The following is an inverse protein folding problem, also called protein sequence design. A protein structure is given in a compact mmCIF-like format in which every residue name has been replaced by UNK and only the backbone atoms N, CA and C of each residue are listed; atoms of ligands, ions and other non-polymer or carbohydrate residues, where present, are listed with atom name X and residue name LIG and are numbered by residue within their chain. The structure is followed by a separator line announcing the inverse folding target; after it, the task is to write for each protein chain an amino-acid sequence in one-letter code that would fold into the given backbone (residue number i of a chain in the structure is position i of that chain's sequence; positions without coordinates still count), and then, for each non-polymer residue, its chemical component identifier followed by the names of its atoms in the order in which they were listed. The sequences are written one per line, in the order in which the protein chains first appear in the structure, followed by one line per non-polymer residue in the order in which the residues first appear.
data_IF_888620446228
#
_entry.id   IF_888620446228
#
_cell.length_a   1.000
_cell.length_b   1.000
_cell.length_c   1.000
_cell.angle_alpha   90.00
_cell.angle_beta   90.00
_cell.angle_gamma   90.00
#
_symmetry.space_group_name_H-M   'P 1'
#
loop_
_entity.id
_entity.type
_entity.pdbx_description
1 polymer ?
#
# COMPACT_ATOMS: atom_id res chain seq x y z
N UNK A 1 7.10 -1.46 -17.28
CA UNK A 1 7.34 -0.82 -15.58
C UNK A 1 6.60 -0.30 -14.81
N UNK A 2 6.14 1.05 -15.51
CA UNK A 2 4.85 1.57 -14.21
C UNK A 2 3.26 0.75 -13.99
N UNK A 3 2.83 -0.19 -14.13
CA UNK A 3 1.86 -0.78 -13.65
C UNK A 3 2.41 -1.87 -13.04
N UNK A 4 3.07 -2.19 -13.42
CA UNK A 4 3.91 -3.34 -12.08
C UNK A 4 4.48 -3.03 -11.24
N UNK A 5 4.81 -1.84 -10.84
CA UNK A 5 5.44 -1.09 -9.84
C UNK A 5 4.04 -0.98 -9.01
N UNK A 6 3.30 -0.12 -9.64
CA UNK A 6 2.62 0.17 -9.18
C UNK A 6 1.62 -0.84 -8.32
N UNK A 7 1.45 -2.02 -8.90
CA UNK A 7 0.57 -3.56 -8.57
C UNK A 7 1.49 -3.38 -7.00
N UNK A 8 3.04 -3.70 -7.14
CA UNK A 8 3.95 -4.29 -6.14
C UNK A 8 3.50 -3.22 -5.44
N UNK A 9 3.88 -1.93 -5.35
CA UNK A 9 3.62 -0.69 -4.40
C UNK A 9 1.89 -1.01 -3.45
N UNK A 10 0.99 -1.51 -4.13
CA UNK A 10 -0.46 -1.58 -3.80
C UNK A 10 -0.38 -2.35 -2.95
N UNK A 11 0.45 -3.37 -2.70
CA UNK A 11 0.28 -4.84 -2.74
C UNK A 11 1.18 -4.65 -0.74
N UNK A 12 2.58 -4.58 -1.89
CA UNK A 12 3.08 -4.55 -0.34
C UNK A 12 2.59 -3.71 0.60
N UNK A 13 2.43 -2.41 0.86
CA UNK A 13 1.83 -1.12 1.50
C UNK A 13 0.43 -1.62 1.88
N UNK A 14 -0.60 -1.73 1.50
CA UNK A 14 -1.69 -2.39 1.82
C UNK A 14 -1.56 -3.73 2.56
N UNK A 15 -1.16 -4.66 2.20
CA UNK A 15 -0.53 -5.58 3.70
C UNK A 15 0.58 -5.06 4.82
N UNK A 16 0.89 -4.19 4.85
CA UNK A 16 1.69 -3.39 5.82
C UNK A 16 1.11 -2.46 6.74
N UNK A 17 0.27 -2.20 6.39
CA UNK A 17 -0.85 -1.21 6.35
C UNK A 17 -1.74 -1.93 7.33
N UNK A 18 -2.35 -3.07 7.03
CA UNK A 18 -3.00 -4.44 7.98
C UNK A 18 -2.31 -4.30 8.93
N UNK A 19 -1.50 -5.11 8.96
CA UNK A 19 -0.42 -5.91 9.59
C UNK A 19 -0.16 -4.67 10.88
N UNK A 20 0.40 -3.26 10.57
CA UNK A 20 0.42 -2.07 11.44
C UNK A 20 -0.78 -2.18 12.05
N UNK A 21 -1.84 -1.96 11.53
CA UNK A 21 -3.39 -1.44 11.86
C UNK A 21 -4.06 -3.35 12.88
N UNK A 22 -3.56 -4.22 12.70
CA UNK A 22 -3.50 -5.01 13.89
C UNK A 22 -2.73 -5.41 14.96
N UNK A 23 -1.68 -4.58 14.49
CA UNK A 23 -0.59 -4.25 15.73
C UNK A 23 -1.40 -3.27 16.85
N UNK A 24 -1.78 -2.37 16.02
CA UNK A 24 -2.11 -0.81 16.92
C UNK A 24 -3.80 -1.40 17.28
N UNK A 25 -4.31 -3.07 17.56
CA UNK A 25 -5.54 -3.22 17.72
C UNK A 25 -6.61 -3.06 17.53
N UNK A 26 -6.96 -2.35 16.27
CA UNK A 26 -7.66 -2.12 15.34
C UNK A 26 -8.41 -3.47 14.31
N UNK A 27 -9.90 -3.01 14.59
CA UNK A 27 -10.48 -4.54 14.32
C UNK A 27 -11.04 -4.16 12.84
N UNK A 28 -11.42 -5.51 12.19
CA UNK A 28 -11.21 -5.67 10.62
C UNK A 28 -11.91 -4.17 10.22
N UNK A 29 -12.49 -3.69 10.30
CA UNK A 29 -13.02 -2.28 9.60
C UNK A 29 -11.79 -1.17 9.45
N UNK A 30 -10.92 -1.22 10.70
CA UNK A 30 -10.08 -0.53 11.29
C UNK A 30 -8.54 -0.81 10.08
N UNK A 31 -8.58 -1.88 9.93
CA UNK A 31 -7.47 -2.36 9.00
C UNK A 31 -7.72 -2.46 8.15
N UNK A 32 -9.04 -2.61 7.89
CA UNK A 32 -9.30 -2.60 5.49
C UNK A 32 -9.02 -0.94 5.50
N UNK A 33 -9.43 -0.10 6.44
CA UNK A 33 -9.05 1.50 6.05
C UNK A 33 -7.89 1.57 6.07
N UNK A 34 -6.71 1.34 6.72
CA UNK A 34 -5.60 1.58 6.89
C UNK A 34 -5.03 0.72 5.75
N UNK A 35 -5.60 -0.62 5.77
CA UNK A 35 -5.51 -1.14 4.06
C UNK A 35 -5.45 -0.36 2.96
N UNK A 36 -6.49 0.31 2.95
CA UNK A 36 -6.73 0.69 1.71
C UNK A 36 -5.98 2.47 1.57
N UNK A 37 -5.73 3.37 2.63
CA UNK A 37 -4.76 4.04 2.86
C UNK A 37 -3.19 3.57 2.18
N UNK A 38 -2.78 2.84 2.81
CA UNK A 38 -1.77 1.74 2.27
C UNK A 38 -1.97 1.54 0.75
N UNK A 39 -2.97 1.04 0.10
CA UNK A 39 -2.94 0.92 -1.13
C UNK A 39 -2.66 2.24 -1.87
N UNK A 40 -3.42 3.26 -1.66
CA UNK A 40 -3.40 4.50 -2.36
C UNK A 40 -1.86 5.26 -2.21
N UNK A 41 -0.91 4.88 -0.72
CA UNK A 41 0.04 5.30 -1.10
C UNK A 41 1.36 4.42 -1.73
N UNK A 42 0.26 3.27 -2.11
CA UNK A 42 1.65 2.13 -2.64
C UNK A 42 1.56 2.35 -4.51
N UNK A 43 0.40 3.33 -4.81
CA UNK A 43 -0.29 3.47 -6.05
C UNK A 43 0.81 4.64 -6.10
N UNK A 44 1.12 5.64 -5.13
CA UNK A 44 1.68 6.85 -5.91
C UNK A 44 3.49 6.86 -5.33
N UNK A 45 3.87 5.53 -4.50
CA UNK A 45 5.25 5.57 -4.58
C UNK A 45 5.51 4.54 -5.69
N UNK A 46 4.83 3.95 -6.23
CA UNK A 46 4.79 2.63 -7.15
C UNK A 46 5.13 3.59 -8.62
N UNK A 47 3.87 4.57 -8.64
CA UNK A 47 4.21 5.24 -9.94
C UNK A 47 5.33 6.29 -9.49
N UNK A 48 6.32 6.75 -8.41
CA UNK A 48 7.69 7.41 -8.29
C UNK A 48 8.39 6.40 -9.05
N UNK A 49 8.63 4.96 -8.20
CA UNK A 49 9.49 4.55 -8.67
C UNK A 49 9.71 3.95 -9.75
N UNK A 50 8.53 4.07 -10.14
CA UNK A 50 8.52 3.47 -12.12
C UNK A 50 9.27 5.19 -12.90
N UNK A 51 8.71 5.97 -12.07
CA UNK A 51 9.37 7.32 -12.94
C UNK A 51 10.54 7.30 -12.61
N UNK A 52 11.68 7.21 -11.82
CA UNK A 52 12.87 6.93 -12.01
C UNK A 52 13.45 5.95 -12.68
N UNK A 53 13.06 4.58 -12.73
CA UNK A 53 13.41 3.70 -13.75
C UNK A 53 13.19 4.15 -15.08
N UNK A 54 12.71 5.12 -15.56
CA UNK A 54 12.42 5.69 -16.90
C UNK A 54 13.20 5.95 -17.76
#
# INVERSE_FOLDING_TARGET
MTKFCIFAGTTILGYAFWYFGELLGFEFFGCFLLSGVGGVVGVWLGWKVAQHFK
#
